data_IF_694977929850
#
_entry.id   IF_694977929850
#
_cell.length_a   1.000
_cell.length_b   1.000
_cell.length_c   1.000
_cell.angle_alpha   90.00
_cell.angle_beta   90.00
_cell.angle_gamma   90.00
#
_symmetry.space_group_name_H-M   'P 1'
#
loop_
_entity.id
_entity.type
_entity.pdbx_description
1 polymer ?
#
# COMPACT_ATOMS: atom_id res chain seq x y z
N UNK A 1 -0.66 -16.88 14.71
CA UNK A 1 -0.39 -16.16 14.03
C UNK A 1 -0.27 -15.00 14.24
N UNK A 2 0.59 -14.47 15.20
CA UNK A 2 1.03 -13.22 15.65
C UNK A 2 -0.02 -11.92 15.02
N UNK A 3 -0.27 -11.17 15.58
CA UNK A 3 -0.98 -9.98 14.83
C UNK A 3 0.27 -8.87 14.25
N UNK A 4 1.27 -9.41 14.24
CA UNK A 4 3.03 -8.91 13.72
C UNK A 4 3.18 -9.60 12.01
N UNK A 5 2.90 -10.61 11.91
CA UNK A 5 2.96 -11.51 10.66
C UNK A 5 1.91 -10.77 9.79
N UNK A 6 0.74 -10.68 10.27
CA UNK A 6 -0.38 -10.27 9.59
C UNK A 6 -0.50 -9.26 8.88
N UNK A 7 0.06 -8.25 9.67
CA UNK A 7 1.01 -6.40 9.66
C UNK A 7 1.43 -6.52 8.30
N UNK A 8 2.77 -7.45 8.48
CA UNK A 8 3.84 -7.80 7.61
C UNK A 8 3.46 -8.25 5.98
N UNK A 9 2.16 -9.17 5.94
CA UNK A 9 1.80 -9.79 4.87
C UNK A 9 1.04 -8.63 4.43
N UNK A 10 -0.18 -8.23 4.75
CA UNK A 10 -0.77 -6.84 4.07
C UNK A 10 -0.02 -5.86 4.05
N UNK A 11 1.20 -5.27 4.39
CA UNK A 11 2.19 -4.21 3.78
C UNK A 11 2.78 -4.91 2.50
N UNK A 12 3.21 -6.06 2.32
CA UNK A 12 4.12 -6.80 1.28
C UNK A 12 2.76 -6.69 0.18
N UNK A 13 1.74 -7.04 0.40
CA UNK A 13 0.68 -7.23 -0.38
C UNK A 13 0.58 -5.85 -1.17
N UNK A 14 0.48 -4.71 -0.48
CA UNK A 14 0.33 -3.31 -0.58
C UNK A 14 1.37 -3.00 -1.47
N UNK A 15 2.50 -3.00 -1.25
CA UNK A 15 3.36 -3.00 -1.83
C UNK A 15 3.83 -3.71 -3.28
N UNK A 16 2.88 -4.72 -3.51
CA UNK A 16 2.88 -5.19 -4.64
C UNK A 16 1.71 -4.53 -5.38
N UNK A 17 0.64 -3.95 -4.83
CA UNK A 17 -0.17 -3.41 -5.27
C UNK A 17 0.04 -1.76 -5.84
N UNK A 18 1.30 -1.57 -4.98
CA UNK A 18 1.51 -0.02 -5.65
C UNK A 18 2.49 0.17 -7.09
N UNK A 19 2.95 -1.15 -6.77
CA UNK A 19 4.35 -1.56 -7.59
C UNK A 19 3.78 -1.58 -9.23
N UNK A 20 2.27 -2.79 -9.03
CA UNK A 20 1.74 -3.18 -10.18
C UNK A 20 0.71 -1.95 -10.74
N UNK A 21 0.13 -1.07 -9.64
CA UNK A 21 -0.89 0.06 -10.45
C UNK A 21 0.50 1.18 -11.06
N UNK A 22 1.50 1.14 -10.21
CA UNK A 22 2.71 2.09 -11.16
C UNK A 22 2.85 2.05 -12.20
N UNK A 23 2.67 0.50 -12.70
CA UNK A 23 3.14 -0.04 -14.06
C UNK A 23 2.14 -0.20 -15.05
N UNK A 24 0.92 -0.34 -14.54
CA UNK A 24 -0.32 -0.55 -15.07
C UNK A 24 -0.61 1.17 -15.62
N UNK A 25 -0.64 2.40 -14.35
CA UNK A 25 -0.49 3.62 -15.21
C UNK A 25 0.89 3.86 -16.27
N UNK A 26 2.17 3.66 -16.11
CA UNK A 26 2.98 3.97 -17.30
C UNK A 26 2.12 3.18 -18.50
N UNK A 27 1.87 1.82 -18.52
CA UNK A 27 1.28 2.14 -19.23
C UNK A 27 0.02 2.34 -20.14
N UNK A 28 -0.51 2.83 -19.21
CA UNK A 28 -2.25 3.87 -19.68
C UNK A 28 -1.55 4.86 -20.29
N UNK A 29 -0.45 5.80 -19.91
CA UNK A 29 0.21 6.87 -19.86
C UNK A 29 0.73 6.91 -21.48
N UNK A 30 1.83 5.79 -21.51
CA UNK A 30 2.93 5.67 -22.20
C UNK A 30 2.63 4.75 -24.00
N UNK A 31 1.86 3.58 -23.06
CA UNK A 31 1.82 2.60 -24.54
C UNK A 31 0.23 2.70 -25.47
N UNK A 32 -0.42 3.92 -24.95
CA UNK A 32 -1.68 4.11 -25.65
C UNK A 32 -3.07 3.37 -25.35
N UNK A 33 -2.90 2.65 -24.26
CA UNK A 33 -3.95 1.79 -23.49
C UNK A 33 -4.39 2.99 -22.21
N UNK A 34 -5.28 3.39 -22.52
CA UNK A 34 -5.97 4.36 -21.41
C UNK A 34 -7.00 3.19 -20.76
N UNK A 35 -7.49 2.00 -21.10
CA UNK A 35 -8.17 1.49 -20.40
C UNK A 35 -7.20 0.99 -19.10
N UNK A 36 -5.85 0.72 -19.02
CA UNK A 36 -5.38 0.46 -17.62
C UNK A 36 -4.94 1.65 -16.83
N UNK A 37 -5.32 2.43 -16.98
CA UNK A 37 -5.50 3.46 -15.92
C UNK A 37 -6.84 3.86 -15.65
N UNK A 38 -7.78 3.18 -15.85
CA UNK A 38 -9.00 2.56 -14.67
C UNK A 38 -9.08 1.77 -13.89
N UNK A 39 -8.09 0.57 -14.05
CA UNK A 39 -7.36 -0.35 -13.09
C UNK A 39 -6.12 0.39 -12.35
N UNK A 40 -5.28 1.08 -13.01
CA UNK A 40 -3.86 0.93 -12.80
C UNK A 40 -3.90 2.07 -11.45
N UNK A 41 -4.96 3.20 -11.58
CA UNK A 41 -4.98 4.65 -10.32
C UNK A 41 -5.52 4.00 -9.40
N UNK A 42 -6.66 3.02 -9.25
CA UNK A 42 -7.41 2.79 -7.97
C UNK A 42 -6.27 1.94 -7.49
N UNK A 43 -5.36 0.74 -7.78
CA UNK A 43 -4.85 0.00 -7.50
C UNK A 43 -3.23 0.89 -6.68
N UNK A 44 -2.99 1.76 -7.29
CA UNK A 44 -2.04 2.91 -7.04
C UNK A 44 -2.11 3.38 -5.87
N UNK A 45 -3.08 3.96 -6.10
CA UNK A 45 -3.88 4.63 -4.88
C UNK A 45 -4.10 3.47 -3.92
N UNK A 46 -4.73 2.37 -3.69
CA UNK A 46 -5.15 1.44 -2.52
C UNK A 46 -3.29 1.08 -2.02
N UNK A 47 -2.45 0.64 -3.26
CA UNK A 47 -0.75 0.37 -2.25
C UNK A 47 -0.82 1.31 -1.39
N UNK A 48 -0.92 2.79 -1.78
CA UNK A 48 -0.45 3.78 -1.15
C UNK A 48 -0.78 4.08 0.29
N UNK A 49 -2.00 4.26 0.38
CA UNK A 49 -3.17 4.19 1.28
C UNK A 49 -3.19 2.68 2.41
N UNK A 50 -2.87 1.97 1.92
CA UNK A 50 -2.32 0.54 3.18
C UNK A 50 -1.10 0.81 3.59
N UNK A 51 -0.02 1.19 2.69
CA UNK A 51 0.84 1.18 3.24
C UNK A 51 1.06 2.50 4.53
N UNK A 52 0.23 3.69 4.18
CA UNK A 52 0.47 5.05 4.78
C UNK A 52 -0.18 4.70 6.18
N UNK A 53 -1.55 3.79 6.32
CA UNK A 53 -2.13 3.47 7.55
C UNK A 53 -1.10 2.72 8.25
N UNK A 54 -0.43 1.62 7.62
CA UNK A 54 0.15 0.47 8.01
C UNK A 54 1.18 1.53 9.27
N UNK A 55 1.94 2.58 8.28
CA UNK A 55 3.23 3.07 9.10
C UNK A 55 2.42 3.99 10.05
N UNK A 56 0.99 4.62 10.00
CA UNK A 56 0.09 5.65 10.97
C UNK A 56 0.16 4.72 12.12
N UNK A 57 -0.80 3.76 11.91
CA UNK A 57 -1.30 2.36 13.16
C UNK A 57 0.09 2.17 13.84
N UNK A 58 1.09 1.80 13.43
CA UNK A 58 3.00 1.43 13.41
C UNK A 58 3.13 2.50 15.01
N UNK A 59 3.29 3.57 14.13
CA UNK A 59 3.78 4.78 15.04
C UNK A 59 2.48 5.05 15.82
N UNK A 60 1.41 4.96 15.97
CA UNK A 60 0.48 5.04 17.26
C UNK A 60 0.96 4.06 18.30
N UNK A 61 1.14 2.45 18.02
CA UNK A 61 1.43 1.57 18.49
C UNK A 61 2.78 2.12 19.46
N UNK A 62 3.14 2.29 18.70
CA UNK A 62 4.89 3.09 19.45
C UNK A 62 4.74 3.98 20.59
N UNK A 63 3.83 5.01 20.01
CA UNK A 63 3.74 5.47 21.16
C UNK A 63 2.80 5.30 22.48
N UNK A 64 2.12 4.61 22.14
CA UNK A 64 0.99 3.98 23.60
C UNK A 64 2.31 2.99 24.03
N UNK A 65 2.61 2.45 23.70
CA UNK A 65 3.98 1.35 24.27
C UNK A 65 4.93 2.39 25.21
N UNK A 66 5.48 3.28 24.49
CA UNK A 66 6.41 4.10 25.48
C UNK A 66 6.00 4.96 26.34
N UNK A 67 4.65 5.93 26.25
CA UNK A 67 3.95 6.33 26.80
C UNK A 67 2.92 5.48 27.97
N UNK A 68 2.90 4.68 28.41
CA UNK A 68 2.82 3.27 29.05
C UNK A 68 3.56 2.76 30.36
N UNK A 69 5.32 3.09 29.58
CA UNK A 69 6.62 3.11 30.57
C UNK A 69 7.19 4.12 30.86
#
# INVERSE_FOLDING_TARGET
>A
MGQGIKLWIIWLAALFAGVYGTALVYQGIFAGQPNNLWYGIPTLLMGIWVTGNIWASARQAYRRQRAGS
#
